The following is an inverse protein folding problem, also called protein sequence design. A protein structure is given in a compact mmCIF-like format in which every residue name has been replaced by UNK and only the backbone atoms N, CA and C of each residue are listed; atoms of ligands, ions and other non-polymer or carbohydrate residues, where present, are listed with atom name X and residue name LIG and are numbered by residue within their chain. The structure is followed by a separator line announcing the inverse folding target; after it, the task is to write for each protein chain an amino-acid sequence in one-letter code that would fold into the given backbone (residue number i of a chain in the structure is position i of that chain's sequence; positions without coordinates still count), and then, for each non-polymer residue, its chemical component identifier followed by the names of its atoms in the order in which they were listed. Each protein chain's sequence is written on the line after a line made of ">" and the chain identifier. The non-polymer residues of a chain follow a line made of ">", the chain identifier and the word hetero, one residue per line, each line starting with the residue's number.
data_IF_469880775719
#
_entry.id   IF_469880775719
#
_cell.length_a   1.000
_cell.length_b   1.000
_cell.length_c   1.000
_cell.angle_alpha   90.00
_cell.angle_beta   90.00
_cell.angle_gamma   90.00
#
_symmetry.space_group_name_H-M   'P 1'
#
loop_
_entity.id
_entity.type
_entity.pdbx_description
1 polymer ?
#
# COMPACT_ATOMS: atom_id res chain seq x y z
N UNK A 1 23.41 10.40 30.80
CA UNK A 1 22.14 11.18 30.01
C UNK A 1 22.08 10.81 28.87
N UNK A 2 20.89 9.76 28.48
CA UNK A 2 20.50 9.89 27.21
C UNK A 2 19.81 10.60 26.53
N UNK A 3 20.29 11.80 25.47
CA UNK A 3 19.59 12.57 24.85
C UNK A 3 18.44 11.62 24.29
N UNK A 4 17.03 11.54 25.20
CA UNK A 4 16.15 11.09 24.47
C UNK A 4 15.69 11.34 23.46
N UNK A 5 16.11 11.06 21.99
CA UNK A 5 15.63 11.92 21.14
C UNK A 5 14.25 11.47 20.42
N UNK A 6 13.35 12.53 20.10
CA UNK A 6 11.84 12.55 20.35
C UNK A 6 11.36 11.31 19.36
N UNK A 7 9.86 10.81 19.12
CA UNK A 7 10.24 9.31 18.78
C UNK A 7 9.83 10.04 16.95
N UNK A 8 10.03 8.85 16.21
CA UNK A 8 9.59 9.52 14.50
C UNK A 8 8.95 10.12 14.73
N UNK A 9 7.04 9.18 15.22
CA UNK A 9 6.21 9.95 14.82
C UNK A 9 5.41 9.71 16.25
N UNK A 10 4.15 11.13 15.84
CA UNK A 10 3.68 10.87 17.24
C UNK A 10 2.13 9.97 17.09
N UNK A 11 1.98 10.03 18.07
CA UNK A 11 0.50 9.00 18.58
C UNK A 11 -0.28 8.73 17.44
N UNK A 12 -0.94 10.25 16.97
CA UNK A 12 -1.70 10.36 15.69
C UNK A 12 -1.56 10.12 14.79
N UNK A 13 -0.06 10.21 13.95
CA UNK A 13 0.19 9.88 13.12
C UNK A 13 0.17 8.25 13.09
N UNK A 14 0.68 7.70 13.99
CA UNK A 14 0.74 5.91 13.75
C UNK A 14 -0.80 5.77 13.64
N UNK A 15 -1.19 6.26 14.47
CA UNK A 15 -2.87 6.03 14.31
C UNK A 15 -3.70 6.28 12.81
N UNK A 16 -2.97 6.85 11.93
CA UNK A 16 -3.76 7.41 11.13
C UNK A 16 -3.29 6.45 9.64
N UNK A 17 -1.83 6.22 9.92
CA UNK A 17 -0.68 5.68 8.88
C UNK A 17 -1.41 3.65 9.17
N UNK A 18 -1.40 3.60 10.48
CA UNK A 18 -2.57 2.13 10.62
C UNK A 18 -3.68 2.39 9.90
N UNK A 19 -4.54 2.96 10.08
CA UNK A 19 -6.07 3.16 9.65
C UNK A 19 -6.17 3.34 8.13
N UNK A 20 -4.96 4.20 7.69
CA UNK A 20 -5.08 4.10 6.15
C UNK A 20 -4.47 2.74 5.64
N UNK A 21 -3.60 2.47 6.49
CA UNK A 21 -3.00 0.95 5.78
C UNK A 21 -4.18 -0.44 6.03
N UNK A 22 -5.13 -0.01 6.72
CA UNK A 22 -6.20 -1.01 6.73
C UNK A 22 -7.51 -0.34 5.63
N UNK A 23 -7.59 0.41 5.30
CA UNK A 23 -8.10 1.51 3.99
C UNK A 23 -7.62 0.95 2.97
N UNK A 24 -6.46 1.12 2.72
CA UNK A 24 -6.07 0.62 1.66
C UNK A 24 -6.03 -1.20 1.45
N UNK A 25 -5.45 -1.28 2.16
CA UNK A 25 -5.94 -3.00 2.42
C UNK A 25 -7.33 -3.86 1.38
N UNK A 26 -8.23 -3.16 2.56
CA UNK A 26 -9.89 -3.16 2.34
C UNK A 26 -10.01 -2.89 0.56
N UNK A 27 -9.84 -2.33 0.22
CA UNK A 27 -9.35 -1.28 -1.22
C UNK A 27 -8.72 -2.40 -2.72
N UNK A 28 -7.29 -3.05 -2.28
CA UNK A 28 -7.16 -3.59 -2.80
C UNK A 28 -7.66 -5.01 -2.67
N UNK A 29 -7.97 -5.82 -1.20
CA UNK A 29 -9.08 -6.87 -1.19
C UNK A 29 -10.41 -7.02 -2.27
N UNK A 30 -10.98 -5.38 -2.33
CA UNK A 30 -12.28 -5.26 -3.19
C UNK A 30 -12.09 -5.28 -4.80
N UNK A 31 -11.00 -4.99 -4.84
CA UNK A 31 -10.31 -4.69 -6.22
C UNK A 31 -9.99 -6.38 -6.73
N UNK A 32 -9.53 -7.14 -5.98
CA UNK A 32 -9.32 -8.08 -6.76
C UNK A 32 -11.05 -8.91 -6.91
N UNK A 33 -11.72 -8.93 -5.88
CA UNK A 33 -12.84 -9.38 -5.82
C UNK A 33 -13.69 -8.99 -6.87
N UNK A 34 -14.08 -7.80 -6.96
CA UNK A 34 -14.77 -7.26 -8.10
C UNK A 34 -14.37 -6.95 -9.53
N UNK A 35 -12.93 -6.90 -9.56
CA UNK A 35 -11.89 -6.59 -10.56
C UNK A 35 -11.75 -7.61 -11.65
N UNK A 36 -12.22 -9.16 -10.69
CA UNK A 36 -11.63 -10.71 -11.52
C UNK A 36 -13.40 -10.46 -12.21
N UNK A 37 -14.48 -9.72 -11.52
CA UNK A 37 -15.64 -9.85 -12.67
C UNK A 37 -15.70 -8.84 -14.02
N UNK A 38 -14.39 -8.10 -14.00
CA UNK A 38 -14.59 -7.55 -15.47
C UNK A 38 -13.55 -7.70 -16.11
N UNK A 39 -12.71 -8.87 -15.68
CA UNK A 39 -11.42 -9.07 -16.16
C UNK A 39 -9.81 -8.42 -16.00
N UNK A 40 -10.43 -7.95 -15.29
CA UNK A 40 -8.90 -7.08 -14.90
C UNK A 40 -7.70 -8.09 -14.66
N UNK A 41 -7.88 -9.58 -13.99
CA UNK A 41 -6.46 -10.12 -13.97
C UNK A 41 -6.50 -10.84 -14.92
N UNK A 42 -7.37 -11.04 -16.23
CA UNK A 42 -7.07 -12.16 -17.25
C UNK A 42 -6.67 -11.59 -18.40
N UNK A 43 -5.81 -12.45 -19.29
CA UNK A 43 -4.97 -11.90 -20.48
C UNK A 43 -4.60 -10.31 -20.72
N UNK A 44 -4.86 -9.38 -21.39
CA UNK A 44 -4.41 -7.84 -21.38
C UNK A 44 -4.96 -7.15 -20.40
N UNK A 45 -5.81 -7.20 -19.90
CA UNK A 45 -6.75 -6.75 -18.54
C UNK A 45 -5.35 -6.87 -17.33
N UNK A 46 -4.48 -8.21 -17.03
CA UNK A 46 -3.88 -8.26 -16.20
C UNK A 46 -2.38 -7.18 -16.33
N UNK A 47 -2.14 -7.36 -17.37
CA UNK A 47 -0.63 -6.51 -17.90
C UNK A 47 -1.27 -4.73 -17.59
N UNK A 48 -2.57 -4.55 -17.80
CA UNK A 48 -3.19 -2.83 -17.76
C UNK A 48 -3.21 -2.52 -16.37
N UNK A 49 -3.75 -3.40 -15.48
CA UNK A 49 -3.85 -3.57 -14.22
C UNK A 49 -2.55 -3.16 -13.37
N UNK A 50 -2.07 -4.16 -14.01
CA UNK A 50 -0.51 -3.73 -12.64
C UNK A 50 0.17 -2.13 -13.95
N UNK A 51 -0.03 -1.68 -14.93
CA UNK A 51 0.25 -0.33 -15.37
C UNK A 51 -0.70 0.38 -14.28
N UNK A 52 -1.69 0.20 -14.41
CA UNK A 52 -2.70 1.35 -13.19
C UNK A 52 -1.85 1.78 -12.37
N UNK A 53 -1.74 -0.10 -11.40
CA UNK A 53 -1.06 0.08 -9.83
C UNK A 53 0.41 0.96 -9.87
N UNK A 54 0.62 1.41 -10.99
CA UNK A 54 1.76 2.67 -10.93
C UNK A 54 1.26 4.02 -10.14
N UNK A 55 0.19 4.76 -11.16
CA UNK A 55 -0.02 6.06 -10.74
C UNK A 55 -1.14 6.29 -9.29
N UNK A 56 -1.81 4.84 -9.31
CA UNK A 56 -2.81 4.59 -8.00
C UNK A 56 -1.47 4.98 -6.64
N UNK A 57 -0.78 4.00 -7.03
CA UNK A 57 0.18 4.53 -5.98
C UNK A 57 1.13 5.45 -5.55
N UNK A 58 1.52 6.19 -6.31
CA UNK A 58 2.21 7.16 -6.35
C UNK A 58 1.25 8.72 -5.79
N UNK A 59 -0.16 8.65 -6.03
CA UNK A 59 -1.69 9.16 -5.70
C UNK A 59 -1.38 9.00 -4.48
N UNK A 60 -1.85 7.76 -4.18
CA UNK A 60 -2.18 7.08 -2.67
C UNK A 60 -1.10 7.64 -1.61
N UNK A 61 0.55 7.50 -2.04
CA UNK A 61 1.42 8.10 -1.28
C UNK A 61 1.19 9.85 -0.84
N UNK A 62 0.69 10.44 -1.82
CA UNK A 62 0.23 11.88 -1.98
C UNK A 62 -0.37 12.15 -0.61
N UNK A 63 -1.52 11.16 -0.72
CA UNK A 63 -3.03 11.52 0.16
C UNK A 63 -2.35 10.67 1.94
N UNK A 64 -1.19 10.03 1.77
CA UNK A 64 -0.72 9.24 3.26
C UNK A 64 0.32 10.22 3.52
N UNK A 65 1.05 11.20 2.78
CA UNK A 65 1.77 12.47 3.55
C UNK A 65 0.80 13.56 3.76
N UNK A 66 -0.31 13.68 3.10
CA UNK A 66 -1.29 15.20 3.31
C UNK A 66 -2.28 14.94 4.51
N UNK A 67 -2.43 13.40 4.69
CA UNK A 67 -3.59 13.09 5.47
C UNK A 67 -2.86 12.65 6.94
N UNK A 68 -1.64 12.39 6.76
CA UNK A 68 -0.48 11.81 7.92
C UNK A 68 0.21 13.25 8.34
N UNK A 69 0.75 14.19 7.58
CA UNK A 69 1.54 15.42 7.65
C UNK A 69 2.91 14.66 7.78
N UNK A 70 3.21 14.03 7.44
CA UNK A 70 4.53 13.89 7.20
C UNK A 70 5.53 14.65 6.52
N UNK A 71 6.81 14.52 7.92
CA UNK A 71 7.89 15.33 7.37
C UNK A 71 8.63 14.50 6.11
N UNK A 72 9.92 14.90 5.80
CA UNK A 72 10.92 14.49 4.71
C UNK A 72 11.08 13.08 5.15
N UNK A 73 11.89 13.14 6.55
CA UNK A 73 12.72 11.82 7.49
C UNK A 73 11.34 11.04 7.29
N UNK A 74 10.29 11.28 7.78
CA UNK A 74 8.98 10.16 8.02
C UNK A 74 8.49 9.61 6.77
N UNK A 75 8.69 10.21 5.85
CA UNK A 75 8.17 9.79 4.60
C UNK A 75 8.08 8.45 3.68
N UNK A 76 9.12 7.71 3.69
CA UNK A 76 9.42 6.50 3.55
C UNK A 76 9.31 5.31 4.91
N UNK A 77 9.24 5.82 6.39
CA UNK A 77 8.71 4.89 7.14
C UNK A 77 7.51 5.08 7.55
N UNK A 78 6.81 5.90 7.44
CA UNK A 78 5.48 6.04 7.65
C UNK A 78 4.82 5.31 6.52
N UNK A 79 4.92 5.54 4.91
CA UNK A 79 4.48 4.85 4.38
C UNK A 79 4.76 3.37 4.49
N UNK A 80 5.87 2.77 4.65
CA UNK A 80 6.29 1.52 5.41
C UNK A 80 5.46 0.96 6.72
N UNK A 81 4.87 1.81 7.03
CA UNK A 81 4.13 1.18 8.52
C UNK A 81 2.65 0.64 7.78
N UNK A 82 2.01 1.53 6.86
CA UNK A 82 0.90 1.56 6.09
C UNK A 82 0.78 0.04 5.35
N UNK A 83 2.08 -0.10 4.67
CA UNK A 83 2.25 -1.52 4.03
C UNK A 83 2.45 -2.27 4.82
N UNK A 84 2.98 -2.48 6.01
CA UNK A 84 3.35 -3.83 6.67
C UNK A 84 2.08 -3.72 7.30
N UNK A 85 0.75 -2.81 8.03
CA UNK A 85 -0.33 -3.30 7.98
C UNK A 85 -1.29 -4.17 6.95
N UNK A 86 -1.17 -3.43 6.06
CA UNK A 86 -2.01 -3.68 4.24
C UNK A 86 -1.52 -5.09 4.26
N UNK A 87 -0.18 -5.45 4.43
CA UNK A 87 0.41 -7.14 4.09
C UNK A 87 0.08 -7.73 4.94
N UNK A 88 -0.11 -7.42 6.14
CA UNK A 88 -0.17 -7.95 7.09
C UNK A 88 -1.44 -8.66 7.59
N UNK A 89 -2.52 -7.72 6.99
CA UNK A 89 -3.67 -8.38 6.38
C UNK A 89 -4.19 -9.18 5.46
N UNK A 90 -3.43 -8.66 4.43
CA UNK A 90 -3.53 -9.60 3.29
C UNK A 90 -2.84 -11.00 3.63
N UNK A 91 -1.83 -11.15 4.00
CA UNK A 91 -1.36 -12.59 4.83
C UNK A 91 -2.45 -13.54 5.78
N UNK A 92 -3.23 -12.78 6.53
CA UNK A 92 -4.63 -13.10 7.11
C UNK A 92 -5.54 -13.64 6.35
N UNK A 93 -6.12 -12.75 5.76
CA UNK A 93 -6.90 -12.58 5.15
C UNK A 93 -7.29 -13.89 3.44
N UNK A 94 -6.33 -13.99 3.02
CA UNK A 94 -5.75 -14.60 1.32
C UNK A 94 -5.93 -16.05 2.41
N UNK A 95 -5.80 -16.20 3.59
CA UNK A 95 -4.80 -17.82 3.88
C UNK A 95 -6.28 -18.23 4.61
N UNK A 96 -7.21 -17.32 5.37
CA UNK A 96 -8.18 -18.23 6.41
C UNK A 96 -9.51 -17.60 5.57
N UNK A 97 -9.38 -16.42 5.00
CA UNK A 97 -10.42 -15.39 4.04
C UNK A 97 -11.00 -15.09 3.37
N UNK A 98 -9.98 -16.39 1.87
CA UNK A 98 -9.65 -15.94 0.66
C UNK A 98 -10.89 -15.73 -0.35
N UNK A 99 -12.34 -16.05 0.48
CA UNK A 99 -13.59 -15.46 -0.11
C UNK A 99 -13.76 -14.70 0.20
N UNK A 100 -12.99 -13.20 0.54
CA UNK A 100 -13.34 -11.78 0.52
C UNK A 100 -12.72 -10.88 -1.14
N UNK A 101 -11.56 -12.06 -1.46
CA UNK A 101 -10.84 -11.65 -2.61
C UNK A 101 -11.42 -12.51 -3.35
N UNK A 102 -12.06 -13.52 -3.83
CA UNK A 102 -12.66 -14.45 -4.58
C UNK A 102 -13.14 -15.79 -4.62
N UNK A 103 -13.63 -16.50 -5.40
CA UNK A 103 -13.83 -17.69 -5.45
C UNK A 103 -12.37 -18.73 -6.61
N UNK A 104 -12.52 -17.71 -7.40
CA UNK A 104 -11.52 -18.37 -8.87
C UNK A 104 -9.96 -18.56 -8.08
N UNK A 105 -9.33 -19.75 -7.72
CA UNK A 105 -7.90 -19.55 -6.84
C UNK A 105 -6.95 -18.92 -7.98
N UNK A 106 -6.86 -18.76 -9.53
CA UNK A 106 -6.53 -18.22 -10.51
C UNK A 106 -6.43 -16.92 -10.38
N UNK A 107 -7.67 -16.25 -10.32
CA UNK A 107 -7.55 -15.11 -10.50
C UNK A 107 -7.45 -14.39 -9.31
N UNK A 108 -7.64 -15.01 -8.21
CA UNK A 108 -7.25 -14.86 -6.37
C UNK A 108 -5.48 -14.82 -6.49
N UNK A 109 -4.93 -15.50 -6.74
CA UNK A 109 -3.67 -16.02 -7.02
C UNK A 109 -2.86 -14.68 -8.03
N UNK A 110 -3.19 -14.06 -9.11
CA UNK A 110 -2.99 -13.04 -9.65
C UNK A 110 -3.43 -11.68 -8.89
N UNK A 111 -4.27 -12.24 -8.51
CA UNK A 111 -4.91 -10.23 -7.33
C UNK A 111 -3.99 -10.60 -6.25
N UNK A 112 -3.26 -10.98 -5.74
CA UNK A 112 -2.19 -11.20 -4.38
C UNK A 112 -0.92 -10.74 -5.33
N UNK A 113 -0.39 -11.03 -6.48
CA UNK A 113 0.67 -11.03 -7.05
C UNK A 113 0.60 -8.95 -7.71
N UNK A 114 -0.69 -8.84 -8.12
CA UNK A 114 -0.60 -7.27 -7.92
C UNK A 114 -0.96 -6.75 -7.05
N UNK A 115 -1.18 -7.29 -5.76
CA UNK A 115 -1.33 -6.53 -4.07
C UNK A 115 0.14 -6.10 -3.79
N UNK A 116 1.28 -7.08 -4.28
CA UNK A 116 2.95 -7.49 -3.60
C UNK A 116 3.15 -6.46 -4.57
N UNK A 117 2.88 -6.01 -6.31
CA UNK A 117 3.37 -4.86 -6.88
C UNK A 117 2.56 -3.48 -6.39
N UNK A 118 1.60 -3.74 -6.26
CA UNK A 118 1.15 -2.05 -5.22
C UNK A 118 2.11 -1.73 -4.59
N UNK A 119 2.40 -3.02 -3.15
CA UNK A 119 3.31 -2.85 -2.34
C UNK A 119 4.77 -2.09 -2.79
N UNK A 120 5.72 -3.29 -3.89
CA UNK A 120 6.55 -2.37 -4.59
C UNK A 120 6.55 -0.98 -4.88
N UNK A 121 5.43 -0.51 -5.67
CA UNK A 121 4.61 0.85 -6.10
C UNK A 121 4.57 1.78 -4.93
N UNK A 122 4.13 1.53 -4.45
CA UNK A 122 3.78 2.52 -2.52
C UNK A 122 5.05 2.60 -2.11
N UNK A 123 6.21 1.82 -1.87
CA UNK A 123 7.49 2.18 -1.47
C UNK A 123 8.59 2.97 -2.36
N UNK A 124 8.24 2.55 -3.90
CA UNK A 124 9.13 3.46 -4.53
C UNK A 124 8.62 4.61 -4.84
N UNK A 125 7.31 5.14 -4.84
CA UNK A 125 6.80 6.31 -5.16
C UNK A 125 6.71 7.04 -3.54
N UNK A 126 7.10 6.02 -2.48
CA UNK A 126 7.26 7.19 -1.33
C UNK A 126 9.01 7.34 -0.96
N UNK A 127 10.10 6.80 -1.81
CA UNK A 127 10.95 7.17 -2.12
C UNK A 127 11.33 8.32 -2.79
N UNK A 128 10.61 8.18 -4.19
CA UNK A 128 10.62 9.10 -5.66
C UNK A 128 10.04 10.91 -4.27
N UNK A 129 8.80 10.90 -3.83
CA UNK A 129 8.26 12.02 -3.00
C UNK A 129 9.05 12.30 -2.38
N UNK A 130 9.69 11.51 -1.49
CA UNK A 130 10.69 12.02 -0.25
C UNK A 130 12.09 12.73 -0.66
N UNK A 131 12.35 12.63 -2.18
CA UNK A 131 13.28 12.91 -3.20
C UNK A 131 13.06 14.45 -3.31
N UNK A 132 11.42 14.26 -3.79
CA UNK A 132 10.84 15.75 -4.19
C UNK A 132 10.85 16.68 -3.19
N UNK A 133 10.61 16.14 -1.86
CA UNK A 133 10.61 17.07 -0.73
C UNK A 133 11.70 16.94 -0.51
N UNK A 134 13.56 17.14 -0.62
CA UNK A 134 14.11 17.45 -0.40
C UNK A 134 15.02 16.47 0.19
N UNK A 135 15.28 15.41 0.16
CA UNK A 135 15.94 14.10 1.47
C UNK A 135 16.58 13.40 0.03
N UNK A 136 18.16 13.68 0.59
CA UNK A 136 19.09 13.34 0.13
C UNK A 136 19.37 11.38 0.35
N UNK A 137 18.58 10.81 0.50
CA UNK A 137 18.74 9.33 0.79
C UNK A 137 19.26 8.95 -0.22
N UNK A 138 19.45 9.09 -1.43
CA UNK A 138 20.03 8.39 -2.65
C UNK A 138 21.00 9.31 -3.51
#
# INVERSE_FOLDING_TARGET
>A
MTHDKPPLFSKGQVIILVVLGVAFWFVGALSVRFGSGIGMFENAGNVITFLIGLPVSWISVIIIKKVARLNVEQMVPGVSLGLLMATFLDGIVLTWGTSLYGTDPLLVGRGAAWILWGVFAFLASAFIEARRMGNKMI
#
